data_IF_191830319365
#
_entry.id   IF_191830319365
#
_cell.length_a   1.000
_cell.length_b   1.000
_cell.length_c   1.000
_cell.angle_alpha   90.00
_cell.angle_beta   90.00
_cell.angle_gamma   90.00
#
_symmetry.space_group_name_H-M   'P 1'
#
loop_
_entity.id
_entity.type
_entity.pdbx_description
1 polymer ?
#
# COMPACT_ATOMS: atom_id res chain seq x y z
N UNK A 1 -6.90 6.52 18.32
CA UNK A 1 -7.18 8.45 17.44
C UNK A 1 -7.44 9.11 18.37
N UNK A 2 -7.13 10.15 18.81
CA UNK A 2 -8.14 11.11 19.30
C UNK A 2 -7.71 12.57 18.29
N UNK A 3 -9.14 13.18 17.92
CA UNK A 3 -8.92 14.54 17.81
C UNK A 3 -9.26 15.51 18.14
N UNK A 4 -8.06 16.53 18.05
CA UNK A 4 -8.61 17.85 19.25
C UNK A 4 -9.36 18.56 19.28
N UNK A 5 -10.35 18.56 20.51
CA UNK A 5 -11.40 18.80 20.48
C UNK A 5 -12.17 18.31 20.99
N UNK A 6 -12.42 17.00 20.56
CA UNK A 6 -13.54 15.87 20.23
C UNK A 6 -12.85 14.90 21.86
N UNK A 7 -13.45 14.84 22.95
CA UNK A 7 -13.43 14.22 23.89
C UNK A 7 -14.30 12.31 23.94
N UNK A 8 -14.34 12.36 22.67
CA UNK A 8 -14.65 10.75 22.77
C UNK A 8 -13.32 10.01 21.87
N UNK A 9 -13.28 8.45 21.34
CA UNK A 9 -12.58 8.07 21.05
C UNK A 9 -12.91 7.74 19.57
N UNK A 10 -12.17 8.10 18.71
CA UNK A 10 -12.48 8.47 17.01
C UNK A 10 -12.55 6.62 16.41
N UNK A 11 -13.81 6.38 15.98
CA UNK A 11 -13.91 5.31 15.61
C UNK A 11 -13.44 5.08 13.81
N UNK A 12 -13.72 6.41 13.66
CA UNK A 12 -13.64 5.96 11.67
C UNK A 12 -13.31 7.92 11.34
N UNK A 13 -12.24 7.96 10.43
CA UNK A 13 -11.79 9.30 9.89
C UNK A 13 -11.93 9.26 8.55
N UNK A 14 -12.47 9.80 7.83
CA UNK A 14 -13.03 10.03 6.11
C UNK A 14 -12.86 11.17 5.70
N UNK A 15 -11.87 11.71 4.58
CA UNK A 15 -11.77 12.92 4.13
C UNK A 15 -12.52 12.97 2.51
N UNK A 16 -13.43 14.01 2.44
CA UNK A 16 -13.62 14.19 0.90
C UNK A 16 -14.33 15.37 0.91
N UNK A 17 -13.18 15.73 -0.44
CA UNK A 17 -12.92 16.85 -1.29
C UNK A 17 -12.65 18.67 -0.20
N UNK A 18 -11.40 18.33 0.82
CA UNK A 18 -11.38 19.06 2.03
C UNK A 18 -12.09 19.30 2.83
N UNK A 19 -13.44 18.18 2.97
CA UNK A 19 -14.05 18.10 4.51
C UNK A 19 -13.50 17.19 4.82
N UNK A 20 -13.60 17.30 6.47
CA UNK A 20 -12.91 15.86 7.27
C UNK A 20 -13.81 15.22 8.03
N UNK A 21 -14.38 14.30 8.04
CA UNK A 21 -15.58 13.62 9.37
C UNK A 21 -14.89 12.76 10.55
N UNK A 22 -15.41 12.92 10.93
CA UNK A 22 -14.76 12.17 12.17
C UNK A 22 -16.03 11.07 13.31
N UNK A 23 -16.43 10.16 12.95
CA UNK A 23 -16.85 9.11 13.51
C UNK A 23 -16.62 8.83 15.32
N UNK A 24 -17.26 8.93 16.06
CA UNK A 24 -16.98 8.78 17.74
C UNK A 24 -18.02 7.18 18.10
N UNK A 25 -17.41 6.76 19.23
CA UNK A 25 -17.84 5.19 19.33
C UNK A 25 -18.53 5.69 21.03
N UNK A 26 -18.94 7.46 20.56
CA UNK A 26 -19.78 8.05 21.86
C UNK A 26 -20.20 9.06 22.43
N UNK A 27 -20.52 9.72 20.66
CA UNK A 27 -20.75 11.37 20.91
C UNK A 27 -21.29 11.84 19.30
N UNK A 28 -21.72 10.69 18.33
CA UNK A 28 -21.75 11.17 17.20
C UNK A 28 -20.84 11.33 16.07
N UNK A 29 -21.26 12.25 14.97
CA UNK A 29 -20.24 12.11 14.13
C UNK A 29 -19.53 14.30 14.10
N UNK A 30 -18.51 14.43 13.35
CA UNK A 30 -18.03 15.75 13.62
C UNK A 30 -17.83 16.41 12.40
N UNK A 31 -17.37 17.04 12.10
CA UNK A 31 -16.93 17.71 10.77
C UNK A 31 -16.47 18.77 10.85
N UNK A 32 -14.63 18.79 9.76
CA UNK A 32 -13.88 20.07 9.73
C UNK A 32 -13.85 20.25 8.51
N UNK A 33 -13.95 21.62 8.28
CA UNK A 33 -13.46 22.33 6.52
C UNK A 33 -12.51 22.79 6.33
N UNK A 34 -11.85 22.64 8.17
CA UNK A 34 -10.26 24.11 7.86
C UNK A 34 -9.12 22.30 8.05
N UNK A 35 -8.94 21.37 7.54
CA UNK A 35 -8.10 20.54 7.61
C UNK A 35 -7.90 19.63 9.29
N UNK A 36 -9.19 19.86 9.91
CA UNK A 36 -9.20 19.39 10.85
C UNK A 36 -8.44 19.94 12.09
N UNK A 37 -8.85 21.37 11.98
CA UNK A 37 -8.38 22.65 13.26
C UNK A 37 -9.62 22.97 13.77
N UNK A 38 -10.82 23.29 13.33
CA UNK A 38 -11.94 22.99 13.99
C UNK A 38 -12.73 22.05 13.80
N UNK A 39 -13.89 21.87 14.40
CA UNK A 39 -14.84 20.29 14.57
C UNK A 39 -16.24 20.70 15.20
N UNK A 40 -17.19 20.48 14.44
CA UNK A 40 -18.49 20.88 14.47
C UNK A 40 -18.86 19.65 14.88
N UNK A 41 -19.84 19.27 16.03
CA UNK A 41 -20.66 18.62 16.33
C UNK A 41 -21.70 18.65 15.38
N UNK A 42 -22.15 17.69 14.51
CA UNK A 42 -23.62 17.61 13.86
C UNK A 42 -24.74 16.99 14.78
N UNK A 43 -25.15 18.04 15.35
CA UNK A 43 -25.99 17.76 16.19
C UNK A 43 -27.61 16.62 16.24
N UNK A 44 -28.04 17.48 14.96
CA UNK A 44 -29.56 16.90 14.77
C UNK A 44 -30.08 16.23 13.64
N UNK A 45 -29.14 15.44 13.11
CA UNK A 45 -29.56 14.78 11.00
C UNK A 45 -29.58 13.55 11.23
N UNK A 46 -28.86 12.78 12.84
CA UNK A 46 -28.08 11.37 12.43
C UNK A 46 -29.54 10.59 13.57
N UNK A 47 -30.87 11.37 13.68
CA UNK A 47 -31.96 10.58 14.49
C UNK A 47 -31.82 10.53 16.22
N UNK A 48 -31.04 11.74 16.50
CA UNK A 48 -30.68 11.55 17.91
C UNK A 48 -31.57 12.28 19.02
N UNK A 49 -32.64 11.00 19.43
CA UNK A 49 -33.72 11.63 20.68
C UNK A 49 -32.90 12.06 21.22
N UNK A 50 -33.51 13.66 22.49
CA UNK A 50 -32.80 14.26 23.32
C UNK A 50 -31.89 13.44 24.58
N UNK A 51 -30.83 13.67 24.85
CA UNK A 51 -30.49 12.70 25.89
C UNK A 51 -30.02 10.81 25.70
N UNK A 52 -30.43 10.59 24.37
CA UNK A 52 -29.59 9.24 24.12
C UNK A 52 -28.47 9.23 23.55
N UNK A 53 -27.28 8.74 23.48
CA UNK A 53 -25.86 8.32 22.91
C UNK A 53 -26.27 7.77 21.65
N UNK A 54 -25.75 8.26 20.78
CA UNK A 54 -25.57 7.23 19.71
C UNK A 54 -24.06 7.03 19.17
N UNK A 55 -23.40 6.21 18.31
CA UNK A 55 -22.70 5.39 18.05
C UNK A 55 -22.74 5.63 16.49
N UNK A 56 -21.41 6.15 16.04
CA UNK A 56 -21.14 5.62 14.21
C UNK A 56 -20.26 4.49 14.22
N UNK A 57 -20.69 3.53 13.96
CA UNK A 57 -20.05 2.10 13.66
C UNK A 57 -19.16 2.33 12.58
N UNK A 58 -20.02 2.79 11.47
CA UNK A 58 -19.39 2.67 10.33
C UNK A 58 -19.36 4.08 9.43
N UNK A 59 -18.38 4.86 8.89
CA UNK A 59 -17.90 5.60 7.65
C UNK A 59 -17.84 5.59 6.45
N UNK A 60 -18.28 5.75 5.41
CA UNK A 60 -17.52 5.68 3.93
C UNK A 60 -18.23 6.78 2.97
N UNK A 61 -17.21 7.67 2.13
CA UNK A 61 -17.50 8.29 0.60
C UNK A 61 -18.04 7.94 -0.22
N UNK A 62 -18.53 7.90 -1.44
CA UNK A 62 -18.72 7.31 -2.96
C UNK A 62 -17.71 7.59 -3.35
N UNK A 63 -16.97 6.98 -4.11
CA UNK A 63 -15.68 6.93 -4.61
C UNK A 63 -15.84 7.66 -6.50
N UNK A 64 -16.96 7.10 -6.39
CA UNK A 64 -17.87 7.46 -8.18
C UNK A 64 -18.84 9.22 -8.19
N UNK A 65 -19.01 9.19 -6.99
CA UNK A 65 -20.16 10.51 -6.66
C UNK A 65 -19.61 11.03 -5.83
N UNK A 66 -18.62 12.32 -6.49
CA UNK A 66 -18.20 13.63 -5.56
C UNK A 66 -19.23 13.98 -4.38
N UNK A 67 -19.08 13.88 -2.89
CA UNK A 67 -19.93 14.62 -2.18
C UNK A 67 -21.05 13.34 -1.77
N UNK A 68 -21.21 12.44 -2.38
CA UNK A 68 -22.14 11.30 -1.44
C UNK A 68 -21.26 10.81 -0.48
N UNK A 69 -22.26 10.58 0.86
CA UNK A 69 -21.44 10.10 2.36
C UNK A 69 -22.43 8.98 2.41
N UNK A 70 -22.29 8.11 3.10
CA UNK A 70 -22.47 7.17 4.26
C UNK A 70 -22.09 7.04 5.82
N UNK A 71 -22.85 6.73 6.49
CA UNK A 71 -23.11 6.37 7.76
C UNK A 71 -23.88 5.26 8.59
N UNK A 72 -23.53 4.76 9.54
CA UNK A 72 -24.33 3.43 9.99
C UNK A 72 -24.05 3.68 11.51
N UNK A 73 -25.11 4.12 12.09
CA UNK A 73 -25.65 4.22 13.46
C UNK A 73 -25.78 3.30 14.63
N UNK A 74 -25.68 2.84 15.94
CA UNK A 74 -26.24 2.59 16.77
C UNK A 74 -26.12 2.95 18.89
N UNK A 75 -27.28 2.95 19.40
CA UNK A 75 -27.39 3.49 20.04
C UNK A 75 -26.89 2.38 21.57
N UNK A 76 -26.69 3.18 22.37
CA UNK A 76 -25.75 2.28 23.33
C UNK A 76 -27.22 2.66 24.83
N UNK A 77 -28.08 1.21 25.34
CA UNK A 77 -28.77 0.92 26.25
C UNK A 77 -28.02 0.62 27.84
N UNK A 78 -27.49 1.13 28.46
CA UNK A 78 -26.46 0.90 29.72
C UNK A 78 -26.81 -0.47 30.49
N UNK A 79 -26.35 -1.22 30.26
CA UNK A 79 -25.97 -2.30 31.60
C UNK A 79 -24.58 -2.98 31.60
N UNK A 80 -23.96 -3.82 32.67
CA UNK A 80 -22.82 -3.90 32.43
C UNK A 80 -22.12 -5.18 31.49
N UNK A 81 -22.62 -5.42 30.65
CA UNK A 81 -22.15 -5.83 29.36
C UNK A 81 -22.07 -4.71 28.17
N UNK A 82 -21.21 -4.62 27.29
CA UNK A 82 -21.65 -3.62 26.20
C UNK A 82 -22.30 -4.07 25.26
N UNK A 83 -23.75 -4.05 25.17
CA UNK A 83 -24.76 -4.24 24.44
C UNK A 83 -25.31 -3.00 23.63
N UNK A 84 -24.41 -2.69 22.51
CA UNK A 84 -25.39 -2.22 21.46
C UNK A 84 -26.72 -2.77 20.62
N UNK A 85 -27.74 -1.37 20.00
CA UNK A 85 -28.76 -1.26 19.81
C UNK A 85 -28.42 -1.34 18.65
N UNK A 86 -29.16 -2.42 17.45
CA UNK A 86 -29.00 -1.79 16.12
C UNK A 86 -29.71 -0.19 15.77
N UNK A 87 -28.87 0.61 14.81
CA UNK A 87 -29.50 2.28 14.71
C UNK A 87 -29.24 1.90 13.26
N UNK A 88 -29.75 3.48 12.86
CA UNK A 88 -30.10 3.63 11.09
C UNK A 88 -28.87 3.83 10.51
N UNK A 89 -29.24 3.81 8.99
CA UNK A 89 -27.93 3.97 7.92
C UNK A 89 -29.27 5.51 7.68
N UNK A 90 -27.59 6.28 6.99
CA UNK A 90 -27.98 7.80 6.91
C UNK A 90 -26.62 8.02 5.35
N UNK A 91 -26.88 8.83 4.61
CA UNK A 91 -26.95 9.00 3.20
C UNK A 91 -26.58 11.04 3.27
N UNK A 92 -25.48 11.39 3.34
CA UNK A 92 -25.68 12.71 2.39
C UNK A 92 -24.96 12.58 1.20
N UNK A 93 -25.52 14.00 0.42
CA UNK A 93 -25.00 14.04 -0.44
C UNK A 93 -24.70 15.38 -1.03
N UNK A 94 -24.46 16.13 0.11
CA UNK A 94 -23.72 17.65 0.41
C UNK A 94 -22.48 17.98 1.11
N UNK A 95 -21.56 16.29 0.83
CA UNK A 95 -20.18 16.38 1.84
C UNK A 95 -20.53 16.50 3.09
N UNK A 96 -21.78 15.27 3.62
CA UNK A 96 -21.93 15.41 4.94
C UNK A 96 -22.19 16.95 5.72
N UNK A 97 -22.69 17.69 4.72
CA UNK A 97 -23.44 18.79 5.43
C UNK A 97 -24.80 18.63 6.15
N UNK A 98 -25.76 18.06 5.08
CA UNK A 98 -27.26 16.97 5.48
C UNK A 98 -27.02 15.74 5.90
N UNK A 99 -27.76 15.19 6.62
CA UNK A 99 -27.93 13.49 6.84
C UNK A 99 -29.06 13.25 6.84
N UNK A 100 -29.73 12.42 5.53
CA UNK A 100 -31.42 11.93 5.70
C UNK A 100 -31.12 10.35 6.08
N UNK A 101 -31.95 9.50 6.84
CA UNK A 101 -31.71 8.31 6.90
C UNK A 101 -32.94 7.69 5.36
N UNK A 102 -31.69 6.64 5.32
CA UNK A 102 -32.20 5.94 4.16
C UNK A 102 -33.23 4.88 4.47
N UNK A 103 -34.36 4.80 3.59
CA UNK A 103 -35.39 3.91 3.58
C UNK A 103 -35.31 2.95 2.43
N UNK A 104 -36.71 1.80 2.73
CA UNK A 104 -36.56 0.89 1.98
C UNK A 104 -37.65 1.20 1.25
N UNK A 105 -38.26 0.59 0.20
CA UNK A 105 -39.41 0.60 -0.73
C UNK A 105 -40.90 1.04 -0.31
N UNK A 106 -40.88 0.64 1.11
CA UNK A 106 -42.22 0.88 1.61
C UNK A 106 -42.02 1.98 2.69
N UNK A 107 -40.96 2.67 2.19
CA UNK A 107 -40.82 3.95 3.25
C UNK A 107 -40.23 4.01 4.97
N UNK A 108 -40.00 2.37 5.63
CA UNK A 108 -39.25 2.01 6.58
C UNK A 108 -37.82 2.56 6.59
N UNK A 109 -36.96 2.82 7.75
CA UNK A 109 -35.88 3.12 7.68
C UNK A 109 -35.07 2.24 7.71
N UNK A 110 -33.93 2.31 7.45
CA UNK A 110 -33.16 1.22 7.06
C UNK A 110 -32.29 0.59 8.33
N UNK A 111 -32.33 -0.50 8.86
CA UNK A 111 -31.28 -0.53 10.12
C UNK A 111 -29.97 -1.46 10.03
N UNK A 112 -29.18 -0.34 10.68
CA UNK A 112 -27.75 -1.58 10.66
C UNK A 112 -27.62 -2.13 12.09
N UNK A 113 -26.85 -3.50 11.85
CA UNK A 113 -26.93 -4.26 13.12
C UNK A 113 -25.62 -3.42 14.41
N UNK A 114 -26.06 -4.28 14.97
CA UNK A 114 -24.71 -3.51 16.54
C UNK A 114 -23.31 -3.83 16.27
N UNK A 115 -22.77 -3.79 15.17
CA UNK A 115 -21.31 -4.05 14.52
C UNK A 115 -21.10 -4.05 13.04
N UNK A 116 -21.15 -2.71 12.29
CA UNK A 116 -20.31 -2.72 11.21
C UNK A 116 -19.38 -2.07 11.00
N UNK A 117 -18.52 -2.49 10.53
CA UNK A 117 -17.13 -2.42 10.47
C UNK A 117 -16.55 -1.46 8.69
N UNK A 118 -17.16 -1.75 7.70
CA UNK A 118 -17.13 -0.91 6.57
C UNK A 118 -18.43 -1.18 5.77
N UNK A 119 -18.25 0.09 5.49
CA UNK A 119 -18.99 0.18 4.07
C UNK A 119 -18.04 0.23 2.65
N UNK A 120 -18.24 -0.33 1.45
CA UNK A 120 -17.77 -0.15 0.26
C UNK A 120 -18.85 0.46 -0.58
N UNK A 121 -18.40 1.95 -1.50
CA UNK A 121 -19.05 2.80 -2.17
C UNK A 121 -18.88 2.04 -3.15
N UNK A 122 -19.58 1.66 -3.74
CA UNK A 122 -20.08 1.62 -5.49
C UNK A 122 -21.72 2.15 -5.75
N UNK A 123 -22.42 3.18 -6.27
CA UNK A 123 -23.50 3.45 -6.00
C UNK A 123 -24.76 2.16 -7.50
N UNK A 124 -25.69 2.07 -7.01
CA UNK A 124 -26.75 2.75 -6.64
C UNK A 124 -27.30 2.45 -5.46
N UNK A 125 -27.56 3.17 -4.26
CA UNK A 125 -27.92 3.17 -2.96
C UNK A 125 -27.17 1.76 -2.34
N UNK A 126 -25.65 2.69 -1.98
CA UNK A 126 -24.34 1.53 -2.56
C UNK A 126 -24.24 0.53 -1.81
N UNK A 127 -25.03 -0.76 -2.18
CA UNK A 127 -24.86 -1.81 -1.21
C UNK A 127 -25.86 -1.50 0.16
N UNK A 128 -26.71 -0.40 0.17
CA UNK A 128 -27.88 -0.35 1.29
C UNK A 128 -28.27 -1.01 1.50
N UNK A 129 -28.57 -2.40 0.95
CA UNK A 129 -29.67 -3.35 0.65
C UNK A 129 -28.76 -4.83 0.30
N UNK A 130 -27.32 -4.80 0.06
CA UNK A 130 -26.16 -6.13 0.18
C UNK A 130 -26.33 -6.47 1.67
N UNK A 131 -27.08 -6.02 2.44
CA UNK A 131 -28.07 -6.87 2.92
C UNK A 131 -29.13 -6.14 3.83
N UNK A 132 -30.24 -6.64 4.55
CA UNK A 132 -30.89 -6.41 5.86
C UNK A 132 -29.42 -7.41 6.93
N UNK A 133 -28.07 -7.25 6.72
CA UNK A 133 -26.86 -7.54 7.15
C UNK A 133 -26.70 -9.10 7.93
N UNK A 134 -26.40 -10.02 6.87
CA UNK A 134 -25.30 -10.92 6.94
C UNK A 134 -25.65 -12.02 7.06
N UNK A 135 -26.80 -12.80 7.93
CA UNK A 135 -27.12 -13.98 8.02
C UNK A 135 -27.97 -14.70 6.61
N UNK A 136 -28.72 -14.25 6.14
CA UNK A 136 -29.84 -14.52 5.06
C UNK A 136 -29.58 -14.56 3.52
N UNK A 137 -28.50 -13.41 3.21
CA UNK A 137 -28.45 -13.05 1.94
C UNK A 137 -26.97 -13.19 1.50
N UNK A 138 -26.40 -13.36 2.38
CA UNK A 138 -25.11 -13.68 2.12
C UNK A 138 -25.02 -15.54 1.48
N UNK A 139 -25.65 -16.43 2.50
CA UNK A 139 -26.24 -17.79 1.91
C UNK A 139 -27.18 -18.11 0.63
N UNK A 140 -27.93 -16.21 0.71
CA UNK A 140 -29.02 -16.81 -0.61
C UNK A 140 -28.05 -16.59 -1.99
N UNK A 141 -26.99 -15.67 -2.10
CA UNK A 141 -25.88 -15.31 -3.03
C UNK A 141 -24.97 -16.53 -3.32
N UNK A 142 -24.61 -16.64 -1.92
CA UNK A 142 -23.20 -17.90 -2.14
C UNK A 142 -23.31 -18.96 -1.40
N UNK A 143 -25.08 -19.73 -0.95
CA UNK A 143 -25.16 -21.04 -0.55
C UNK A 143 -24.49 -21.04 0.68
N UNK A 144 -25.14 -22.00 1.84
CA UNK A 144 -24.17 -22.50 2.65
C UNK A 144 -22.79 -22.68 2.72
N UNK A 145 -22.16 -22.01 3.86
CA UNK A 145 -20.57 -22.79 3.87
C UNK A 145 -20.28 -24.21 3.45
N UNK A 146 -21.15 -24.94 4.10
CA UNK A 146 -21.36 -26.55 3.69
C UNK A 146 -20.97 -27.06 2.34
N UNK A 147 -21.76 -26.01 1.49
CA UNK A 147 -22.31 -26.35 -0.15
C UNK A 147 -21.25 -26.25 -0.77
N UNK A 148 -20.31 -24.77 -0.24
CA UNK A 148 -19.26 -23.96 -0.71
C UNK A 148 -17.80 -24.97 -0.74
N UNK A 149 -17.99 -25.82 0.50
CA UNK A 149 -16.68 -26.78 1.17
C UNK A 149 -17.28 -27.52 -0.17
N UNK A 150 -18.23 -28.16 -0.54
CA UNK A 150 -18.18 -29.42 -1.33
C UNK A 150 -18.19 -29.00 -2.63
N UNK A 151 -18.31 -27.92 -3.27
CA UNK A 151 -17.63 -27.30 -4.50
C UNK A 151 -16.29 -26.75 -4.83
N UNK A 152 -15.72 -26.71 -3.29
CA UNK A 152 -14.18 -26.69 -3.64
C UNK A 152 -13.86 -28.04 -4.16
N UNK A 153 -14.47 -28.87 -4.37
CA UNK A 153 -13.92 -30.36 -5.13
C UNK A 153 -14.79 -30.35 -6.39
N UNK A 154 -15.16 -29.22 -6.89
CA UNK A 154 -16.04 -29.29 -8.29
C UNK A 154 -14.57 -29.57 -9.37
N UNK A 155 -14.99 -30.18 -10.39
CA UNK A 155 -14.13 -30.72 -11.88
C UNK A 155 -13.65 -28.77 -11.96
N UNK A 156 -14.72 -28.64 -12.37
CA UNK A 156 -14.90 -26.92 -13.06
C UNK A 156 -13.77 -26.37 -12.35
N UNK A 157 -12.99 -25.40 -12.84
CA UNK A 157 -12.19 -24.45 -11.90
C UNK A 157 -12.98 -23.26 -10.95
N UNK A 158 -13.78 -22.96 -12.06
CA UNK A 158 -14.91 -21.29 -12.15
C UNK A 158 -15.41 -21.59 -10.37
N UNK A 159 -16.18 -22.47 -10.26
CA UNK A 159 -16.82 -23.01 -9.65
C UNK A 159 -15.96 -23.49 -8.10
N UNK A 160 -15.07 -24.17 -8.54
CA UNK A 160 -14.03 -24.07 -7.01
C UNK A 160 -13.45 -22.35 -6.45
N UNK A 161 -13.47 -21.43 -7.59
CA UNK A 161 -12.74 -20.48 -7.10
C UNK A 161 -13.48 -19.55 -6.88
N UNK A 162 -15.18 -20.00 -6.94
CA UNK A 162 -16.44 -18.68 -6.32
C UNK A 162 -16.72 -19.19 -5.37
N UNK A 163 -16.53 -20.42 -4.87
CA UNK A 163 -16.49 -21.47 -4.16
C UNK A 163 -15.62 -21.13 -2.73
N UNK A 164 -14.17 -20.91 -3.52
CA UNK A 164 -12.82 -20.44 -2.27
C UNK A 164 -13.81 -18.76 -1.83
N UNK A 165 -13.77 -17.63 -3.21
CA UNK A 165 -14.22 -16.52 -2.79
C UNK A 165 -15.17 -16.94 -1.59
N UNK A 166 -16.92 -16.88 -2.30
CA UNK A 166 -17.65 -16.94 -1.11
C UNK A 166 -17.28 -17.76 0.23
N UNK A 167 -16.68 -18.54 0.71
CA UNK A 167 -16.30 -18.92 2.06
C UNK A 167 -15.43 -17.87 2.36
N UNK A 168 -15.00 -16.94 1.82
CA UNK A 168 -14.35 -15.91 2.53
C UNK A 168 -14.87 -14.41 2.68
N UNK A 169 -16.03 -14.49 1.80
CA UNK A 169 -17.03 -13.88 2.69
C UNK A 169 -18.04 -14.06 3.53
N UNK A 170 -18.65 -15.16 3.36
CA UNK A 170 -18.99 -15.71 3.96
C UNK A 170 -18.67 -16.11 5.81
N UNK A 171 -17.37 -15.68 5.76
CA UNK A 171 -16.47 -15.37 7.44
C UNK A 171 -16.63 -16.52 8.07
N UNK A 172 -17.39 -17.67 7.32
CA UNK A 172 -17.05 -18.85 8.52
C UNK A 172 -15.85 -19.70 8.41
N UNK A 173 -15.46 -19.57 9.44
CA UNK A 173 -13.37 -19.87 9.60
C UNK A 173 -13.42 -21.20 10.29
N UNK A 174 -14.36 -21.95 9.71
CA UNK A 174 -14.35 -23.28 9.96
C UNK A 174 -14.05 -24.12 8.84
N UNK A 175 -13.85 -23.21 7.45
CA UNK A 175 -13.57 -23.42 6.07
C UNK A 175 -11.48 -23.09 5.80
N UNK A 176 -11.15 -22.49 6.28
CA UNK A 176 -9.76 -21.87 6.66
C UNK A 176 -9.23 -23.47 6.01
N UNK A 177 -9.24 -24.69 6.86
CA UNK A 177 -8.08 -25.53 6.64
C UNK A 177 -8.55 -26.02 5.06
N UNK A 178 -9.62 -26.26 4.73
CA UNK A 178 -10.40 -26.68 3.75
C UNK A 178 -9.44 -25.53 2.44
N UNK A 179 -9.41 -24.24 2.71
CA UNK A 179 -8.57 -23.50 2.00
C UNK A 179 -7.44 -23.65 1.66
N UNK A 180 -6.78 -23.83 3.00
CA UNK A 180 -5.49 -24.39 3.62
C UNK A 180 -5.16 -25.61 2.01
N UNK A 181 -6.08 -26.58 2.34
CA UNK A 181 -5.56 -27.41 1.32
C UNK A 181 -6.02 -27.27 -0.08
N UNK A 182 -6.49 -26.24 -0.69
CA UNK A 182 -6.46 -25.79 -1.68
C UNK A 182 -5.65 -24.78 -2.38
N UNK A 183 -4.44 -24.54 -1.68
CA UNK A 183 -3.45 -23.55 -1.86
C UNK A 183 -2.59 -24.26 -3.54
N UNK A 184 -2.42 -25.30 -3.38
CA UNK A 184 -1.71 -25.78 -4.65
C UNK A 184 -3.21 -26.41 -6.05
N UNK A 185 -3.89 -25.73 -6.11
CA UNK A 185 -4.99 -25.95 -7.28
C UNK A 185 -4.44 -25.78 -8.69
N UNK A 186 -3.92 -26.40 -9.66
CA UNK A 186 -3.45 -26.03 -10.89
C UNK A 186 -4.10 -24.86 -11.84
N UNK A 187 -5.48 -24.36 -10.96
CA UNK A 187 -5.87 -23.12 -11.80
C UNK A 187 -5.35 -22.15 -10.76
N UNK A 188 -5.15 -20.98 -11.58
CA UNK A 188 -4.39 -20.17 -10.79
C UNK A 188 -5.57 -18.97 -10.36
N UNK A 189 -6.39 -19.17 -10.72
CA UNK A 189 -7.96 -18.30 -10.31
C UNK A 189 -8.49 -18.65 -9.07
N UNK A 190 -8.20 -19.80 -8.82
CA UNK A 190 -8.53 -20.93 -8.05
C UNK A 190 -7.69 -20.55 -6.46
N UNK A 191 -6.27 -20.47 -6.59
CA UNK A 191 -5.26 -20.67 -5.88
C UNK A 191 -5.59 -19.01 -5.50
N UNK A 192 -5.46 -18.15 -6.05
CA UNK A 192 -6.02 -16.81 -5.67
C UNK A 192 -6.79 -16.27 -5.12
N UNK A 193 -8.51 -16.94 -5.07
CA UNK A 193 -8.94 -16.99 -4.70
C UNK A 193 -9.11 -17.15 -3.16
N UNK A 194 -8.60 -18.51 -3.04
CA UNK A 194 -7.85 -19.07 -2.12
C UNK A 194 -7.40 -18.21 -0.82
N UNK A 195 -6.56 -17.34 -1.61
CA UNK A 195 -5.42 -16.62 -0.83
C UNK A 195 -6.24 -15.35 -0.32
N UNK A 196 -7.00 -14.48 -1.04
CA UNK A 196 -7.68 -13.77 -0.49
C UNK A 196 -9.01 -14.10 0.68
N UNK A 197 -9.50 -15.22 0.37
CA UNK A 197 -10.58 -15.48 1.16
C UNK A 197 -9.81 -16.00 2.72
N UNK A 198 -8.69 -16.78 2.55
CA UNK A 198 -7.76 -16.57 3.72
C UNK A 198 -7.60 -15.29 4.45
N UNK A 199 -7.21 -14.48 3.95
CA UNK A 199 -6.85 -13.20 4.58
C UNK A 199 -8.55 -12.57 4.72
N UNK A 200 -9.33 -12.94 3.93
CA UNK A 200 -10.80 -12.07 4.44
C UNK A 200 -11.40 -13.17 6.08
N UNK A 201 -11.09 -14.51 6.09
CA UNK A 201 -10.98 -15.12 7.30
C UNK A 201 -11.22 -14.39 8.18
N UNK A 202 -9.45 -14.38 8.66
CA UNK A 202 -8.13 -13.61 9.10
C UNK A 202 -8.37 -14.54 10.35
N UNK A 203 -8.50 -15.77 10.01
CA UNK A 203 -8.35 -17.03 10.97
C UNK A 203 -6.80 -17.32 11.20
N UNK A 204 -6.07 -16.98 12.41
CA UNK A 204 -4.67 -16.84 12.74
C UNK A 204 -4.69 -18.63 12.85
N UNK A 205 -5.59 -19.07 13.33
CA UNK A 205 -4.95 -20.83 13.63
C UNK A 205 -4.16 -21.18 12.24
N UNK A 206 -4.65 -21.23 11.10
CA UNK A 206 -3.68 -21.40 9.84
C UNK A 206 -2.51 -20.78 9.62
N UNK A 207 -2.07 -20.04 10.37
CA UNK A 207 -0.98 -19.70 10.03
C UNK A 207 0.47 -20.79 10.37
N UNK A 208 0.35 -21.58 11.45
CA UNK A 208 1.43 -22.70 10.97
C UNK A 208 0.98 -23.54 9.95
N UNK A 209 0.40 -24.00 9.24
CA UNK A 209 0.34 -24.97 8.48
C UNK A 209 0.72 -23.91 6.63
N UNK A 210 0.24 -22.47 6.51
CA UNK A 210 0.70 -21.45 5.87
C UNK A 210 2.13 -21.53 5.99
N UNK A 211 3.13 -21.29 6.78
CA UNK A 211 4.71 -21.77 7.71
C UNK A 211 5.04 -22.77 6.93
N UNK A 212 4.65 -24.05 7.24
CA UNK A 212 4.53 -25.79 6.63
C UNK A 212 4.50 -25.39 5.16
N UNK A 213 3.32 -24.55 4.51
CA UNK A 213 3.78 -24.78 2.83
C UNK A 213 4.91 -23.80 2.36
N UNK A 214 5.31 -22.71 2.70
CA UNK A 214 6.60 -22.25 2.84
C UNK A 214 7.66 -22.84 2.34
N UNK A 215 7.58 -23.91 3.26
CA UNK A 215 8.70 -24.85 3.45
C UNK A 215 8.45 -26.54 2.26
N UNK A 216 7.36 -26.62 1.37
CA UNK A 216 7.28 -27.44 0.50
C UNK A 216 8.00 -27.38 -0.55
N UNK A 217 8.88 -28.25 -0.68
CA UNK A 217 9.16 -28.65 -2.18
C UNK A 217 8.22 -28.99 -3.05
N UNK A 218 7.54 -27.98 -3.63
CA UNK A 218 6.57 -28.41 -4.58
C UNK A 218 6.92 -28.80 -6.09
N UNK A 219 6.13 -29.79 -6.33
CA UNK A 219 6.23 -29.97 -7.60
C UNK A 219 5.69 -28.81 -8.78
N UNK A 220 5.67 -28.56 -9.76
CA UNK A 220 5.63 -27.02 -10.69
C UNK A 220 3.94 -27.30 -10.73
N UNK A 221 3.05 -26.35 -9.93
CA UNK A 221 1.89 -26.49 -10.20
C UNK A 221 1.92 -25.33 -11.28
N UNK A 222 0.80 -26.17 -12.08
CA UNK A 222 0.53 -25.40 -13.64
C UNK A 222 2.26 -25.21 -14.57
N UNK A 223 2.93 -25.99 -14.31
CA UNK A 223 4.32 -25.84 -14.79
C UNK A 223 5.17 -24.77 -14.11
N UNK A 224 4.66 -23.64 -13.21
CA UNK A 224 5.26 -22.91 -12.57
C UNK A 224 6.07 -22.92 -11.27
N UNK A 225 7.39 -23.48 -10.90
CA UNK A 225 7.37 -23.40 -9.36
C UNK A 225 7.04 -22.34 -8.62
N UNK A 226 7.00 -22.91 -7.56
CA UNK A 226 6.77 -22.00 -6.56
C UNK A 226 5.64 -21.15 -5.88
N UNK A 227 4.88 -21.92 -6.78
CA UNK A 227 3.37 -21.43 -7.01
C UNK A 227 2.77 -21.37 -5.76
N UNK A 228 2.82 -23.11 -4.82
CA UNK A 228 2.04 -22.82 -3.34
C UNK A 228 2.94 -22.09 -2.08
N UNK A 229 4.37 -22.10 -2.52
CA UNK A 229 4.83 -21.23 -1.42
C UNK A 229 4.91 -19.64 -1.89
N UNK A 230 4.19 -18.71 -3.32
CA UNK A 230 4.09 -17.62 -3.54
C UNK A 230 2.41 -17.48 -2.36
N UNK A 231 1.80 -18.25 -2.91
CA UNK A 231 0.39 -18.37 -2.36
C UNK A 231 0.34 -18.23 -0.99
N UNK A 232 1.38 -19.22 -0.42
CA UNK A 232 0.98 -19.16 1.16
C UNK A 232 1.76 -17.80 2.03
N UNK A 233 2.89 -17.25 1.04
CA UNK A 233 3.54 -15.96 1.68
C UNK A 233 2.57 -14.86 1.46
N UNK A 234 1.73 -14.81 0.14
CA UNK A 234 0.65 -13.84 -0.04
C UNK A 234 -0.29 -13.84 1.09
N UNK A 235 -1.01 -15.66 1.53
CA UNK A 235 -1.95 -15.50 2.59
C UNK A 235 -1.31 -15.30 4.23
N UNK A 236 -0.46 -15.29 4.02
CA UNK A 236 0.64 -14.92 5.74
C UNK A 236 0.47 -12.91 5.60
N UNK A 237 1.16 -12.25 4.41
CA UNK A 237 1.00 -10.89 4.38
C UNK A 237 -0.50 -10.60 4.52
N UNK A 238 -1.42 -11.40 3.94
CA UNK A 238 -2.79 -10.23 4.11
C UNK A 238 -3.75 -10.67 5.66
N UNK A 239 -2.92 -12.03 6.32
CA UNK A 239 -3.31 -12.48 7.73
C UNK A 239 -2.48 -11.08 8.94
N UNK A 240 -1.11 -10.50 8.03
CA UNK A 240 -0.38 -10.05 8.84
C UNK A 240 0.60 -10.90 10.06
N UNK A 241 0.44 -11.86 9.63
CA UNK A 241 0.66 -13.16 10.49
C UNK A 241 2.97 -12.96 10.89
N UNK A 242 2.88 -12.34 12.17
CA UNK A 242 4.18 -11.59 12.46
C UNK A 242 5.30 -12.75 13.24
N UNK A 243 4.56 -14.13 13.34
CA UNK A 243 5.60 -15.32 13.45
C UNK A 243 6.47 -15.87 12.34
N UNK A 244 5.31 -15.07 10.86
CA UNK A 244 6.20 -15.71 9.82
C UNK A 244 7.45 -14.92 9.00
N UNK A 245 7.50 -14.05 9.75
CA UNK A 245 8.61 -12.84 9.28
C UNK A 245 9.47 -14.05 9.36
N UNK A 246 10.52 -14.69 10.33
CA UNK A 246 11.32 -15.75 10.22
C UNK A 246 11.25 -16.34 8.71
N UNK A 247 10.67 -17.32 8.83
CA UNK A 247 10.59 -18.46 8.10
C UNK A 247 10.14 -17.07 5.81
N UNK A 248 9.38 -16.12 6.12
CA UNK A 248 9.42 -15.28 4.91
C UNK A 248 10.43 -14.86 4.24
N UNK A 249 11.81 -14.34 5.38
CA UNK A 249 12.85 -13.75 5.41
C UNK A 249 13.60 -15.05 4.53
N UNK A 250 13.33 -16.24 4.56
CA UNK A 250 14.33 -17.04 4.01
C UNK A 250 13.98 -17.08 2.86
N UNK A 251 12.69 -17.34 2.59
CA UNK A 251 12.03 -17.40 1.27
C UNK A 251 12.92 -16.36 0.38
N UNK A 252 12.68 -15.48 0.56
CA UNK A 252 12.79 -13.87 0.26
C UNK A 252 14.37 -13.69 -0.20
N UNK A 253 15.43 -14.39 0.53
CA UNK A 253 17.07 -14.73 0.36
C UNK A 253 17.40 -15.97 -0.62
N UNK A 254 16.61 -17.01 -0.23
CA UNK A 254 17.01 -18.32 -0.85
C UNK A 254 15.99 -18.81 -2.53
N UNK A 255 14.90 -18.54 -2.23
CA UNK A 255 14.27 -18.85 -3.11
C UNK A 255 14.30 -17.71 -4.82
N UNK A 256 14.40 -18.65 -6.07
CA UNK A 256 15.30 -17.94 -7.17
C UNK A 256 13.48 -17.81 -8.00
N UNK A 257 12.38 -18.45 -7.46
CA UNK A 257 11.33 -18.54 -7.97
C UNK A 257 10.19 -17.06 -7.83
N UNK A 258 8.95 -17.03 -8.25
CA UNK A 258 7.85 -15.93 -8.14
C UNK A 258 7.26 -15.98 -6.57
N UNK A 259 7.96 -17.29 -5.69
CA UNK A 259 7.55 -16.95 -4.21
C UNK A 259 8.99 -15.63 -3.71
N UNK A 260 9.85 -14.92 -3.91
CA UNK A 260 10.39 -14.64 -3.73
C UNK A 260 10.27 -12.88 -3.64
N UNK A 261 9.48 -12.80 -4.49
CA UNK A 261 8.67 -11.04 -4.74
C UNK A 261 7.27 -11.53 -3.18
N UNK A 262 6.87 -12.52 -3.32
CA UNK A 262 5.45 -12.95 -2.27
C UNK A 262 6.14 -12.68 -1.30
N UNK A 263 7.32 -13.38 -0.86
CA UNK A 263 7.61 -13.03 0.45
C UNK A 263 8.02 -11.98 1.06
N UNK A 264 8.52 -11.10 0.19
CA UNK A 264 9.08 -9.55 0.04
C UNK A 264 7.70 -8.68 0.91
N UNK A 265 7.16 -8.88 -0.86
CA UNK A 265 5.60 -8.45 -0.11
C UNK A 265 4.41 -8.59 1.14
N UNK A 266 4.78 -9.75 1.31
CA UNK A 266 3.81 -10.10 2.82
C UNK A 266 5.02 -9.53 3.88
N UNK A 267 6.50 -9.54 4.17
CA UNK A 267 6.92 -9.04 5.32
C UNK A 267 7.10 -7.45 5.24
N UNK A 268 6.43 -6.33 3.94
CA UNK A 268 5.98 -5.49 3.75
C UNK A 268 4.39 -4.94 4.55
N UNK A 269 3.62 -6.13 4.26
CA UNK A 269 2.41 -6.16 4.56
C UNK A 269 2.05 -6.00 6.04
N UNK A 270 3.38 -7.23 6.70
CA UNK A 270 2.76 -7.24 8.75
C UNK A 270 3.64 -6.28 8.59
N UNK A 271 4.50 -5.25 8.36
CA UNK A 271 5.34 -4.10 8.75
C UNK A 271 5.35 -4.15 9.90
N UNK A 272 5.93 -4.84 10.65
CA UNK A 272 6.84 -5.20 11.77
C UNK A 272 8.13 -4.31 11.94
N UNK A 273 9.00 -3.65 12.96
CA UNK A 273 9.88 -3.98 12.97
C UNK A 273 10.81 -4.98 12.21
N UNK A 274 10.34 -6.25 13.04
CA UNK A 274 11.25 -7.40 12.73
C UNK A 274 10.92 -7.75 10.82
N UNK A 275 9.99 -7.28 10.42
CA UNK A 275 10.20 -7.01 9.46
C UNK A 275 10.82 -6.29 8.36
N UNK A 276 10.69 -5.29 8.82
CA UNK A 276 11.41 -3.75 8.60
C UNK A 276 13.11 -4.28 7.96
N UNK A 277 14.23 -5.46 9.65
CA UNK A 277 14.85 -5.32 9.74
C UNK A 277 15.02 -6.99 8.68
N UNK A 278 14.17 -7.89 8.47
CA UNK A 278 14.28 -8.91 7.30
C UNK A 278 14.31 -8.53 6.10
N UNK A 279 13.78 -6.90 5.82
CA UNK A 279 13.57 -7.16 4.27
C UNK A 279 15.40 -5.94 4.44
N UNK A 280 15.66 -5.36 5.11
CA UNK A 280 16.67 -4.34 5.29
C UNK A 280 17.92 -5.21 5.00
N UNK A 281 17.92 -6.68 5.35
CA UNK A 281 19.40 -7.70 4.87
C UNK A 281 20.14 -7.75 4.19
N UNK A 282 18.93 -7.47 2.90
CA UNK A 282 19.42 -7.44 1.42
C UNK A 282 19.75 -6.36 0.96
N UNK A 283 19.69 -5.55 1.47
CA UNK A 283 20.42 -4.27 1.06
C UNK A 283 21.84 -4.18 0.85
N UNK A 284 22.19 -5.06 1.52
CA UNK A 284 23.74 -5.66 1.56
C UNK A 284 23.96 -6.49 -0.12
N UNK A 285 23.21 -6.88 -0.69
CA UNK A 285 22.93 -7.42 -1.88
C UNK A 285 23.74 -6.98 -2.95
N UNK A 286 23.96 -7.50 -4.09
CA UNK A 286 24.54 -6.48 -4.99
C UNK A 286 23.49 -5.58 -6.01
N UNK A 287 23.78 -4.76 -6.70
CA UNK A 287 22.50 -3.43 -6.92
C UNK A 287 22.06 -4.05 -8.27
N UNK A 288 22.53 -5.03 -8.55
CA UNK A 288 21.52 -5.73 -9.78
C UNK A 288 21.35 -7.04 -9.18
N UNK A 289 21.36 -7.51 -7.84
CA UNK A 289 20.48 -8.26 -7.25
C UNK A 289 19.13 -8.71 -7.38
N UNK A 290 18.64 -9.40 -8.06
CA UNK A 290 16.78 -9.76 -7.94
C UNK A 290 16.53 -9.69 -6.21
N UNK A 291 16.58 -10.21 -5.44
CA UNK A 291 16.92 -10.26 -3.61
C UNK A 291 16.69 -9.09 -3.72
N UNK A 292 17.71 -7.97 -3.93
CA UNK A 292 18.19 -6.20 -3.39
C UNK A 292 16.61 -5.65 -4.10
N UNK A 293 16.37 -5.71 -5.24
CA UNK A 293 14.99 -5.15 -5.84
C UNK A 293 14.00 -5.59 -5.15
N UNK A 294 13.53 -6.74 -4.94
CA UNK A 294 12.37 -7.23 -4.27
C UNK A 294 12.45 -6.39 -3.09
N UNK A 295 13.64 -6.34 -2.30
CA UNK A 295 13.34 -6.21 -0.97
C UNK A 295 13.43 -4.43 -0.42
N UNK A 296 14.03 -3.69 -1.75
CA UNK A 296 14.19 -1.80 -2.01
C UNK A 296 12.05 -1.89 -2.10
N UNK A 297 11.61 -2.66 -2.76
CA UNK A 297 10.51 -2.43 -2.96
C UNK A 297 9.28 -2.60 -2.13
N UNK A 298 9.64 -3.73 -0.80
CA UNK A 298 8.85 -4.25 0.50
C UNK A 298 9.04 -2.92 0.96
N UNK A 299 10.42 -2.44 1.24
CA UNK A 299 10.80 -1.35 2.10
C UNK A 299 9.67 -0.10 2.10
N UNK A 300 10.39 0.29 0.62
CA UNK A 300 9.51 1.19 0.16
C UNK A 300 7.83 1.17 0.05
N UNK A 301 7.09 0.30 -0.28
CA UNK A 301 6.14 -0.02 -0.02
C UNK A 301 5.17 -0.47 1.51
N UNK A 302 6.36 -0.36 2.91
CA UNK A 302 6.58 -0.36 4.09
C UNK A 302 6.47 1.27 4.72
N UNK A 303 6.74 1.90 4.00
CA UNK A 303 6.74 3.28 3.56
C UNK A 303 7.44 4.44 5.23
N UNK A 304 6.79 4.56 5.66
CA UNK A 304 7.85 5.54 7.03
C UNK A 304 7.55 4.65 8.23
N UNK A 305 7.08 2.83 8.50
CA UNK A 305 7.28 1.81 8.97
C UNK A 305 8.43 1.57 8.97
N UNK A 306 9.19 2.05 8.12
CA UNK A 306 10.48 1.20 7.79
C UNK A 306 11.98 2.50 7.84
N UNK A 307 11.27 3.68 8.68
CA UNK A 307 12.22 4.50 8.78
C UNK A 307 13.30 4.38 9.92
N UNK A 308 12.65 3.84 11.15
CA UNK A 308 13.78 4.03 12.38
C UNK A 308 14.65 2.66 11.67
N UNK A 309 14.42 1.70 11.00
CA UNK A 309 15.28 0.83 10.34
C UNK A 309 16.42 1.07 9.74
N UNK A 310 15.84 1.88 8.32
CA UNK A 310 16.70 2.49 7.33
C UNK A 310 17.74 3.29 8.54
N UNK A 311 17.07 4.50 8.92
CA UNK A 311 17.71 5.72 10.20
C UNK A 311 19.10 5.08 10.50
N UNK A 312 18.81 3.68 11.42
CA UNK A 312 19.86 3.17 12.17
C UNK A 312 20.91 2.75 10.84
N UNK A 313 20.26 2.36 9.95
CA UNK A 313 21.70 1.49 9.17
C UNK A 313 22.20 2.99 8.32
N UNK A 314 21.88 3.59 7.98
CA UNK A 314 22.68 5.10 7.63
C UNK A 314 23.28 5.39 8.77
N UNK A 315 23.18 5.24 9.45
CA UNK A 315 23.95 6.06 10.79
C UNK A 315 25.48 4.67 11.35
N UNK A 316 24.69 3.76 11.47
CA UNK A 316 25.68 2.43 12.14
C UNK A 316 26.16 0.99 11.11
N UNK A 317 25.78 0.97 9.86
CA UNK A 317 26.26 -0.17 8.90
C UNK A 317 27.37 0.08 8.48
N UNK A 318 28.22 -1.01 8.46
CA UNK A 318 29.66 -0.96 8.11
C UNK A 318 29.95 -0.69 6.67
N UNK A 319 28.97 -1.27 5.95
CA UNK A 319 28.57 -1.33 4.46
C UNK A 319 28.37 -0.24 4.27
N UNK A 320 29.14 0.74 3.31
CA UNK A 320 28.81 1.90 2.39
C UNK A 320 27.93 2.13 1.56
N UNK A 321 27.60 0.56 0.73
CA UNK A 321 26.45 0.35 0.16
C UNK A 321 25.26 0.11 0.98
N UNK A 322 25.50 -0.67 2.08
CA UNK A 322 23.93 -0.39 2.83
C UNK A 322 23.73 0.79 3.24
N UNK A 323 24.24 1.82 3.89
CA UNK A 323 24.16 3.24 3.99
C UNK A 323 23.62 3.82 2.98
N UNK A 324 24.08 3.90 1.63
CA UNK A 324 23.86 4.56 0.64
C UNK A 324 22.31 4.40 0.32
N UNK A 325 22.11 3.05 0.46
CA UNK A 325 21.20 2.25 -0.07
C UNK A 325 19.92 2.46 0.92
N UNK A 326 19.85 2.71 2.17
CA UNK A 326 19.02 3.09 3.03
C UNK A 326 18.73 4.51 2.96
N UNK A 327 19.74 4.90 2.90
CA UNK A 327 19.76 6.33 2.32
C UNK A 327 18.70 6.83 0.89
N UNK A 328 18.54 6.12 0.19
CA UNK A 328 18.24 6.18 -0.71
C UNK A 328 16.90 5.74 -0.73
N UNK A 329 16.53 4.85 0.06
CA UNK A 329 15.39 4.48 0.58
C UNK A 329 14.62 5.71 1.14
N UNK A 330 15.08 6.06 2.35
CA UNK A 330 14.30 7.07 3.09
C UNK A 330 14.02 8.81 2.01
N UNK A 331 14.50 8.67 1.15
CA UNK A 331 14.38 9.65 0.13
C UNK A 331 13.08 9.34 -0.98
N UNK A 332 13.23 8.13 -1.26
CA UNK A 332 11.93 7.58 -2.27
C UNK A 332 10.32 7.58 -0.87
N UNK A 333 10.90 7.01 -0.06
CA UNK A 333 9.70 7.05 1.65
C UNK A 333 8.96 8.15 2.06
N UNK A 334 10.50 9.47 1.53
CA UNK A 334 10.12 10.88 2.02
C UNK A 334 9.99 11.08 3.14
N UNK A 335 10.56 10.12 4.26
CA UNK A 335 9.86 10.26 5.54
C UNK A 335 10.51 11.32 6.19
N UNK A 336 9.63 12.54 6.64
CA UNK A 336 10.18 13.82 6.92
C UNK A 336 10.56 13.98 8.36
N UNK A 337 10.64 12.86 9.60
CA UNK A 337 11.06 12.51 10.77
C UNK A 337 12.53 11.93 10.43
N UNK A 338 12.78 11.48 9.25
CA UNK A 338 14.58 11.28 8.90
C UNK A 338 15.35 12.51 8.93
N UNK A 339 15.09 13.62 8.38
CA UNK A 339 16.03 14.65 8.18
C UNK A 339 16.71 14.47 9.14
N UNK A 340 16.95 14.74 10.48
CA UNK A 340 18.19 14.98 11.44
C UNK A 340 18.97 13.70 11.31
N UNK A 341 18.58 12.40 11.13
CA UNK A 341 19.21 11.70 10.69
C UNK A 341 20.01 11.23 9.09
N UNK A 342 19.44 12.00 7.92
CA UNK A 342 20.19 12.45 7.11
C UNK A 342 21.47 13.25 6.87
N UNK A 343 20.74 14.36 7.95
CA UNK A 343 21.56 15.36 7.98
C UNK A 343 23.17 15.13 8.42
N UNK A 344 22.89 14.63 9.86
CA UNK A 344 24.43 13.74 10.63
C UNK A 344 25.14 12.79 9.13
N UNK A 345 24.21 12.35 8.64
CA UNK A 345 25.03 11.94 6.99
C UNK A 345 25.62 12.11 6.27
N UNK A 346 25.71 13.87 6.31
CA UNK A 346 26.15 14.53 4.86
C UNK A 346 27.90 14.55 5.77
N UNK A 347 28.08 14.10 6.82
CA UNK A 347 29.58 13.71 6.91
C UNK A 347 29.68 12.52 6.77
N UNK A 348 29.46 11.33 6.19
CA UNK A 348 29.26 10.25 6.01
C UNK A 348 31.01 10.41 5.37
N UNK A 349 31.98 9.27 5.64
CA UNK A 349 33.53 9.04 5.52
C UNK A 349 33.60 8.68 3.92
N UNK A 350 32.22 8.26 3.31
CA UNK A 350 32.62 7.86 1.87
C UNK A 350 31.49 8.70 1.23
N UNK A 351 32.17 8.96 0.11
CA UNK A 351 31.46 10.09 -0.76
C UNK A 351 30.59 9.69 -1.69
N UNK A 352 30.11 8.49 -1.72
CA UNK A 352 28.79 8.03 -3.06
C UNK A 352 27.72 8.00 -1.60
N UNK A 353 27.70 7.58 -0.57
CA UNK A 353 27.09 7.85 0.73
C UNK A 353 26.81 9.13 1.07
N UNK A 354 27.29 10.07 1.29
CA UNK A 354 27.44 11.86 1.20
C UNK A 354 26.37 12.38 -0.23
N UNK A 355 26.78 11.99 -1.42
CA UNK A 355 25.99 12.34 -2.74
C UNK A 355 24.38 11.46 -2.55
N UNK A 356 24.53 10.34 -1.99
CA UNK A 356 22.85 9.67 -1.83
C UNK A 356 22.38 10.49 -0.56
N UNK A 357 23.28 10.90 0.08
CA UNK A 357 22.49 11.41 1.48
C UNK A 357 21.67 12.68 0.62
N UNK A 358 22.69 13.48 -0.11
CA UNK A 358 22.31 14.98 -0.59
C UNK A 358 20.68 14.87 -1.37
N UNK A 359 21.17 13.80 -2.46
CA UNK A 359 19.80 13.37 -2.74
C UNK A 359 18.27 12.94 -2.30
N UNK A 360 18.30 12.42 -1.50
CA UNK A 360 17.62 12.15 -0.39
C UNK A 360 17.27 13.49 0.76
N UNK A 361 17.62 14.08 1.43
CA UNK A 361 17.67 15.07 1.34
C UNK A 361 17.14 16.54 0.42
N UNK A 362 16.90 15.92 -0.58
CA UNK A 362 16.93 17.00 -1.86
C UNK A 362 15.41 16.62 -2.34
N UNK A 363 14.94 15.43 -2.55
CA UNK A 363 13.32 14.30 -1.93
C UNK A 363 12.80 14.78 -0.86
N UNK A 364 12.99 14.36 0.07
CA UNK A 364 12.22 15.31 1.50
C UNK A 364 12.06 16.62 1.53
N UNK A 365 13.01 17.44 1.04
CA UNK A 365 12.32 19.30 0.67
C UNK A 365 12.10 20.08 2.05
N UNK A 366 12.22 19.20 3.29
CA UNK A 366 12.02 20.04 4.70
C UNK A 366 13.13 21.29 4.45
N UNK A 367 12.97 22.26 5.26
CA UNK A 367 13.48 23.60 5.65
C UNK A 367 14.87 23.29 6.24
N UNK A 368 14.93 22.33 7.05
CA UNK A 368 16.11 22.08 8.00
C UNK A 368 17.28 20.69 6.39
N UNK A 369 16.63 20.47 5.86
CA UNK A 369 17.29 19.95 4.16
C UNK A 369 17.82 20.71 3.74
N UNK A 370 16.88 21.56 3.46
CA UNK A 370 17.12 23.02 2.55
C UNK A 370 18.34 23.36 2.90
N UNK A 371 18.35 24.04 4.15
CA UNK A 371 19.33 24.47 4.65
C UNK A 371 21.00 23.46 4.61
N UNK A 372 20.92 22.80 5.61
CA UNK A 372 21.73 21.28 5.06
C UNK A 372 22.62 21.60 3.67
N UNK A 373 21.45 21.23 2.72
CA UNK A 373 21.96 21.37 1.64
C UNK A 373 22.66 22.07 0.93
N UNK A 374 22.23 23.41 1.30
CA UNK A 374 22.98 24.89 0.64
C UNK A 374 24.46 24.90 1.47
N UNK A 375 24.80 24.54 2.51
CA UNK A 375 25.80 24.34 3.41
C UNK A 375 26.74 23.39 2.95
N UNK A 376 25.81 22.28 2.27
CA UNK A 376 27.00 21.02 1.63
C UNK A 376 27.83 21.39 0.20
N UNK A 377 26.38 22.33 -0.61
CA UNK A 377 26.95 22.70 -1.85
C UNK A 377 28.13 23.64 -1.67
N UNK A 378 28.15 24.42 -1.04
CA UNK A 378 29.88 25.36 -0.58
C UNK A 378 30.63 24.71 0.29
N UNK A 379 30.54 23.69 0.94
CA UNK A 379 31.90 23.68 2.06
C UNK A 379 32.17 22.35 1.93
N UNK A 380 31.47 20.93 1.41
CA UNK A 380 31.85 19.67 1.03
C UNK A 380 33.45 19.81 0.00
N UNK A 381 34.10 18.59 1.20
CA UNK A 381 35.54 18.63 0.19
C UNK A 381 35.15 18.45 -1.24
N UNK A 382 34.68 17.22 -1.56
CA UNK A 382 34.46 16.08 -2.98
C UNK A 382 33.98 16.98 -3.89
N UNK A 383 33.92 17.51 -5.13
CA UNK A 383 32.82 18.63 -6.16
C UNK A 383 31.98 17.38 -6.65
N UNK A 384 31.84 16.06 -6.28
CA UNK A 384 30.09 15.51 -6.94
C UNK A 384 29.09 15.72 -5.60
N UNK A 385 29.47 15.74 -4.43
CA UNK A 385 28.85 16.00 -3.58
C UNK A 385 28.66 17.32 -3.07
N UNK A 386 29.27 18.10 -3.69
CA UNK A 386 28.65 19.97 -3.81
C UNK A 386 27.75 19.90 -4.83
N UNK A 387 28.02 19.21 -6.43
CA UNK A 387 26.43 19.23 -7.38
C UNK A 387 25.74 18.15 -7.26
N UNK A 388 25.65 17.59 -6.45
CA UNK A 388 24.73 16.81 -5.54
C UNK A 388 23.80 17.23 -5.35
N UNK A 389 24.25 18.30 -4.10
CA UNK A 389 23.65 19.04 -3.23
C UNK A 389 22.83 20.46 -4.00
N UNK A 390 23.76 20.51 -4.79
CA UNK A 390 23.14 21.80 -6.06
C UNK A 390 22.19 21.98 -7.07
N UNK A 391 22.43 20.32 -7.31
CA UNK A 391 21.35 20.00 -7.93
C UNK A 391 19.85 19.55 -7.06
N UNK A 392 19.72 19.17 -5.82
CA UNK A 392 19.08 18.46 -5.14
C UNK A 392 17.84 19.87 -4.88
N UNK A 393 18.91 20.79 -4.54
CA UNK A 393 18.02 22.23 -4.22
C UNK A 393 17.69 22.84 -5.64
N UNK A 394 17.67 22.40 -6.78
CA UNK A 394 17.43 22.67 -7.99
C UNK A 394 15.79 22.42 -8.50
N UNK A 395 15.81 20.69 -8.14
CA UNK A 395 15.13 20.16 -8.60
C UNK A 395 13.16 20.40 -7.63
N UNK A 396 13.30 21.07 -6.58
CA UNK A 396 12.54 21.33 -5.75
C UNK A 396 11.39 21.93 -6.46
N UNK A 397 10.08 21.79 -6.29
CA UNK A 397 9.19 22.59 -6.77
C UNK A 397 8.94 24.01 -6.18
N UNK A 398 9.70 24.98 -6.72
CA UNK A 398 9.35 26.30 -6.45
C UNK A 398 8.22 27.03 -5.86
N UNK A 399 7.44 26.11 -4.51
CA UNK A 399 6.68 27.34 -3.98
C UNK A 399 7.18 28.22 -3.42
N UNK A 400 7.53 29.54 -4.64
CA UNK A 400 8.05 30.18 -4.09
C UNK A 400 7.10 31.89 -5.14
N UNK A 401 6.36 33.17 -4.31
CA UNK A 401 6.22 34.17 -4.76
C UNK A 401 7.65 34.55 -4.47
N UNK A 402 8.35 34.27 -5.29
CA UNK A 402 9.60 35.03 -5.35
C UNK A 402 9.14 35.44 -6.56
N UNK A 403 8.83 36.89 -6.98
CA UNK A 403 8.58 38.19 -7.79
C UNK A 403 8.89 39.53 -6.84
N UNK A 404 10.07 39.46 -6.45
CA UNK A 404 10.70 40.58 -6.13
C UNK A 404 11.84 40.36 -5.43
N UNK A 405 13.10 41.40 -6.69
CA UNK A 405 14.29 41.46 -6.24
C UNK A 405 15.30 40.46 -6.61
N UNK A 406 15.31 40.57 -8.26
CA UNK A 406 16.86 40.33 -8.92
C UNK A 406 16.63 41.16 -10.39
N UNK A 407 17.40 42.52 -10.56
CA UNK A 407 16.73 43.06 -11.48
C UNK A 407 18.05 42.43 -12.20
N UNK A 408 17.65 42.46 -13.71
CA UNK A 408 18.61 42.84 -14.66
C UNK A 408 20.09 42.07 -15.39
N UNK A 409 19.65 40.87 -15.49
CA UNK A 409 20.77 40.06 -16.91
C UNK A 409 19.94 38.75 -16.51
N UNK A 410 18.85 38.82 -17.80
CA UNK A 410 17.86 37.47 -17.85
C UNK A 410 18.43 36.81 -18.80
N UNK A 411 19.27 37.17 -19.68
CA UNK A 411 19.85 36.39 -21.16
C UNK A 411 21.43 35.39 -20.80
N UNK A 412 22.03 35.95 -19.68
CA UNK A 412 23.01 34.59 -19.38
C UNK A 412 22.97 33.72 -19.00
N UNK A 413 21.43 33.41 -17.63
CA UNK A 413 21.33 32.26 -17.20
C UNK A 413 20.70 30.69 -18.12
N UNK A 414 19.74 31.91 -18.99
CA UNK A 414 18.83 31.17 -20.10
C UNK A 414 19.99 30.65 -20.84
N UNK A 415 20.95 30.94 -21.03
CA UNK A 415 22.12 29.86 -22.39
C UNK A 415 22.42 28.81 -21.36
N UNK A 416 22.92 29.17 -20.09
CA UNK A 416 23.75 28.31 -19.30
C UNK A 416 22.90 26.85 -18.90
N UNK A 417 21.80 27.17 -19.22
CA UNK A 417 20.33 26.37 -18.22
C UNK A 417 20.14 25.69 -20.00
N UNK A 418 20.11 26.34 -20.72
CA UNK A 418 20.03 25.59 -22.48
C UNK A 418 21.08 24.48 -22.85
N UNK A 419 22.27 24.58 -21.99
CA UNK A 419 23.02 23.58 -22.59
C UNK A 419 23.11 22.33 -21.33
N UNK A 420 22.85 22.60 -19.86
CA UNK A 420 22.78 21.53 -19.14
C UNK A 420 20.86 20.40 -20.07
N UNK A 421 20.38 21.26 -20.88
CA UNK A 421 19.43 20.48 -20.62
C UNK A 421 19.70 19.57 -21.97
N UNK A 422 20.87 19.44 -22.60
CA UNK A 422 21.11 18.40 -23.69
C UNK A 422 20.99 17.36 -22.69
N UNK A 423 20.15 16.06 -22.80
CA UNK A 423 19.15 15.00 -22.73
C UNK A 423 19.98 14.33 -21.59
N UNK A 424 19.39 13.85 -20.53
CA UNK A 424 19.82 12.86 -19.64
C UNK A 424 20.47 11.62 -19.97
N UNK A 425 21.57 11.01 -19.98
CA UNK A 425 22.24 10.14 -19.83
C UNK A 425 21.47 8.70 -20.11
N UNK A 426 20.71 8.40 -19.63
CA UNK A 426 19.69 7.17 -19.50
C UNK A 426 18.77 6.76 -20.46
N UNK A 427 17.98 8.02 -21.38
CA UNK A 427 17.67 7.64 -22.44
C UNK A 427 18.79 7.50 -23.59
N UNK A 428 19.70 7.46 -23.66
CA UNK A 428 20.92 6.91 -24.58
C UNK A 428 20.94 5.77 -24.84
N UNK A 429 20.78 4.84 -23.47
CA UNK A 429 21.14 3.51 -23.17
C UNK A 429 19.78 3.01 -23.79
N UNK A 430 19.01 3.17 -23.26
CA UNK A 430 17.57 2.85 -23.58
C UNK A 430 17.13 3.09 -25.49
N UNK A 431 17.96 3.98 -25.91
CA UNK A 431 17.62 3.90 -27.25
C UNK A 431 19.09 3.43 -28.17
N UNK A 432 20.27 3.36 -27.55
CA UNK A 432 21.02 2.71 -28.25
C UNK A 432 20.79 1.39 -27.90
N UNK A 433 20.17 0.70 -26.46
CA UNK A 433 19.37 -1.19 -26.76
C UNK A 433 18.09 -1.21 -27.61
N UNK A 434 17.55 -0.28 -28.08
CA UNK A 434 16.67 -0.23 -28.37
C UNK A 434 16.71 -0.21 -30.11
N UNK A 435 18.17 0.51 -30.62
CA UNK A 435 18.74 0.52 -31.98
C UNK A 435 19.61 -1.03 -32.26
N UNK A 436 19.89 -1.27 -31.37
CA UNK A 436 20.81 -2.50 -31.45
C UNK A 436 19.95 -4.05 -31.45
N UNK A 437 18.76 -3.61 -30.80
CA UNK A 437 17.23 -5.23 -31.09
C UNK A 437 17.11 -4.78 -32.16
N UNK A 438 17.07 -3.65 -32.88
CA UNK A 438 16.21 -3.43 -33.85
C UNK A 438 17.27 -3.93 -35.29
N UNK A 439 18.66 -3.71 -35.31
CA UNK A 439 19.23 -3.51 -35.85
C UNK A 439 19.82 -5.18 -36.19
N UNK A 440 19.48 -6.09 -35.13
CA UNK A 440 19.62 -7.64 -34.68
C UNK A 440 18.49 -8.14 -35.50
N UNK A 441 17.44 -7.36 -35.29
CA UNK A 441 16.11 -7.88 -36.46
C UNK A 441 16.36 -7.54 -37.88
N UNK A 442 16.86 -6.83 -38.02
CA UNK A 442 16.70 -6.19 -39.68
C UNK A 442 18.12 -6.78 -40.16
N UNK A 443 19.02 -7.31 -40.19
CA UNK A 443 19.83 -8.09 -40.75
C UNK A 443 18.84 -9.29 -41.81
N UNK A 444 19.48 -8.88 -43.16
CA UNK A 444 19.15 -9.37 -44.45
C UNK A 444 20.03 -10.62 -44.32
N UNK A 445 19.69 -11.79 -44.65
CA UNK A 445 20.48 -13.01 -45.23
C UNK A 445 21.66 -12.59 -46.58
N UNK A 446 22.71 -11.81 -46.31
CA UNK A 446 23.65 -11.77 -47.28
C UNK A 446 23.95 -13.21 -48.39
N UNK A 447 23.16 -13.27 -49.25
CA UNK A 447 23.10 -13.67 -49.75
C UNK A 447 23.92 -13.30 -51.01
N UNK A 448 25.48 -13.67 -51.01
CA UNK A 448 26.09 -14.00 -52.00
C UNK A 448 26.03 -14.95 -53.11
N UNK A 449 25.29 -14.45 -54.20
CA UNK A 449 25.84 -14.97 -55.55
C UNK A 449 26.74 -15.22 -56.56
N UNK A 450 26.96 -16.27 -57.11
CA UNK A 450 27.63 -16.49 -58.44
C UNK A 450 28.72 -17.61 -58.31
N UNK A 451 28.88 -18.27 -58.76
CA UNK A 451 28.30 -18.94 -60.51
C UNK A 451 27.91 -20.02 -60.90
N UNK A 452 27.09 -20.86 -61.24
CA UNK A 452 27.30 -20.72 -62.96
C UNK A 452 27.42 -22.26 -63.31
N UNK A 453 26.79 -23.12 -64.15
CA UNK A 453 27.07 -24.61 -65.57
C UNK A 453 27.42 -25.31 -64.71
N UNK A 454 25.95 -26.21 -64.73
CA UNK A 454 26.51 -27.30 -65.89
C UNK A 454 27.63 -28.15 -66.27
N UNK A 455 26.82 -29.53 -65.79
CA UNK A 455 27.22 -30.47 -66.71
C UNK A 455 26.90 -31.58 -66.41
N UNK A 456 26.36 -32.77 -66.96
CA UNK A 456 26.05 -34.35 -66.99
C UNK A 456 25.78 -34.79 -65.43
#
# INVERSE_FOLDING_TARGET
>A
MRVAGVAAPVSGLLESNGTLLAATGSNGLYRSIDGGRTWTVLPEQLGVQPGVTVDVTALSADLTRPGVLYAATAYWFGSTERHLTPGSIYISLDYGSRWEPMVDSDGQAIIAPARVNRLLPSTTQALHVQALTNGGSIEAQYGRAQDQLINLSSANPADRAWAAAALGWLGDTSAAPALVAHLDDPDAAVGLAVVHALGHLSDRRVVPDLVQRLHTADEAVAGIPGTVRMRAAMALGLLRAAEAVGPLANIMMSDQTIAQAAAADALARIGTPAAAEALARALAEDALSPTRQVAMRGLERMGSAAAPTLERLVRTDTSATTRRNAAELLGWIAAPGSTPSLVAALADRDVDVRVEVAWALGEIGSPAAHAALQATAQNDTDLAVRTAAALALSRQPVTAPVVAAAGTDQTAVWTQLANLLAPPRGLILLFSALLAVLVLWLRPGASGTNHRMRHS
#
